data_IF_488116775433
#
_entry.id   IF_488116775433
#
_cell.length_a   1.000
_cell.length_b   1.000
_cell.length_c   1.000
_cell.angle_alpha   90.00
_cell.angle_beta   90.00
_cell.angle_gamma   90.00
#
_symmetry.space_group_name_H-M   'P 1'
#
loop_
_entity.id
_entity.type
_entity.pdbx_description
1 polymer ?
#
# COMPACT_ATOMS: atom_id res chain seq x y z
N UNK A 1 -37.25 22.26 -16.81
CA UNK A 1 -38.05 20.80 -16.75
C UNK A 1 -36.82 19.80 -16.48
N UNK A 2 -36.88 19.50 -15.15
CA UNK A 2 -36.14 18.47 -14.54
C UNK A 2 -36.02 17.18 -14.87
N UNK A 3 -34.94 16.33 -15.22
CA UNK A 3 -34.42 14.95 -14.98
C UNK A 3 -33.54 14.55 -14.56
N UNK A 4 -34.08 13.78 -13.08
CA UNK A 4 -33.25 12.79 -12.02
C UNK A 4 -33.13 11.98 -13.18
N UNK A 5 -32.05 11.29 -13.29
CA UNK A 5 -31.83 9.93 -13.04
C UNK A 5 -30.48 9.57 -11.93
N UNK A 6 -30.68 9.82 -10.95
CA UNK A 6 -29.78 8.65 -9.79
C UNK A 6 -29.63 7.48 -10.22
N UNK A 7 -28.70 7.04 -10.46
CA UNK A 7 -28.15 5.45 -10.14
C UNK A 7 -26.87 5.26 -9.83
N UNK A 8 -26.64 5.64 -8.04
CA UNK A 8 -26.17 4.23 -7.67
C UNK A 8 -24.63 4.65 -7.30
N UNK A 9 -24.63 5.58 -6.27
CA UNK A 9 -23.61 6.15 -5.21
C UNK A 9 -23.79 5.22 -3.69
N UNK A 10 -24.00 3.69 -3.83
CA UNK A 10 -24.53 3.08 -2.39
C UNK A 10 -23.78 2.27 -2.40
N UNK A 11 -22.49 1.47 -3.10
CA UNK A 11 -21.52 0.38 -2.66
C UNK A 11 -20.73 0.46 -2.00
N UNK A 12 -20.34 1.53 -1.29
CA UNK A 12 -19.26 1.86 0.04
C UNK A 12 -19.81 2.02 0.80
N UNK A 13 -20.80 2.10 1.84
CA UNK A 13 -21.35 2.38 2.94
C UNK A 13 -21.29 1.41 4.20
N UNK A 14 -20.91 0.10 3.60
CA UNK A 14 -20.81 -0.89 5.31
C UNK A 14 -19.00 -0.23 5.71
N UNK A 15 -17.82 0.33 4.80
CA UNK A 15 -16.72 0.78 5.50
C UNK A 15 -16.42 1.66 6.10
N UNK A 16 -17.28 2.85 5.86
CA UNK A 16 -16.66 4.27 6.74
C UNK A 16 -18.41 4.46 7.45
N UNK A 17 -17.83 4.15 8.84
CA UNK A 17 -19.11 4.82 9.47
C UNK A 17 -19.26 6.33 9.19
N UNK A 18 -20.42 7.04 9.49
CA UNK A 18 -20.39 8.61 9.50
C UNK A 18 -19.82 9.77 10.12
N UNK A 19 -18.96 10.47 9.28
CA UNK A 19 -18.97 11.68 9.50
C UNK A 19 -18.89 12.53 9.11
N UNK A 20 -20.42 13.20 8.92
CA UNK A 20 -20.36 14.61 8.26
C UNK A 20 -19.53 15.15 8.68
N UNK A 21 -18.48 16.22 7.55
CA UNK A 21 -17.70 17.19 8.13
C UNK A 21 -17.09 17.81 6.69
N UNK A 22 -17.47 19.27 6.58
CA UNK A 22 -16.67 19.52 5.26
C UNK A 22 -15.24 19.71 5.13
N UNK A 23 -14.52 19.05 4.17
CA UNK A 23 -13.21 19.12 3.80
C UNK A 23 -12.29 20.85 3.78
N UNK A 24 -11.65 21.06 4.18
CA UNK A 24 -10.77 22.32 4.00
C UNK A 24 -9.42 21.47 3.97
N UNK A 25 -9.01 21.74 2.57
CA UNK A 25 -7.61 21.57 2.69
C UNK A 25 -6.99 23.07 2.91
N UNK A 26 -6.01 22.74 4.11
CA UNK A 26 -4.56 23.51 4.10
C UNK A 26 -4.10 23.23 5.95
N UNK A 27 -2.50 22.98 5.80
CA UNK A 27 -1.78 23.93 6.80
C UNK A 27 -1.54 22.68 8.25
N UNK A 28 -0.34 22.42 8.42
CA UNK A 28 1.16 22.96 9.42
C UNK A 28 1.12 22.22 10.28
N UNK A 29 2.31 21.77 10.72
CA UNK A 29 3.25 21.88 11.70
C UNK A 29 3.02 20.77 12.69
N UNK A 30 4.28 19.90 12.70
CA UNK A 30 5.12 19.88 14.50
C UNK A 30 4.29 20.05 15.25
N UNK A 31 2.99 19.27 15.77
CA UNK A 31 3.49 19.41 17.42
C UNK A 31 4.09 17.82 17.70
N UNK A 32 4.97 17.74 18.35
CA UNK A 32 5.47 16.59 19.56
C UNK A 32 4.27 16.89 20.23
N UNK A 33 3.69 15.75 21.16
CA UNK A 33 2.68 16.07 22.49
C UNK A 33 1.47 16.08 22.21
N UNK A 34 1.40 14.53 21.60
CA UNK A 34 -0.11 14.34 22.09
C UNK A 34 0.27 13.00 22.69
N UNK A 35 -0.31 12.51 23.79
CA UNK A 35 -0.34 11.94 24.39
C UNK A 35 -1.08 10.92 24.24
N UNK A 36 -0.76 9.55 23.99
CA UNK A 36 -1.41 8.08 23.24
C UNK A 36 -3.01 7.75 24.39
N UNK A 37 -3.43 8.95 24.88
CA UNK A 37 -4.85 8.59 26.04
C UNK A 37 -6.14 9.94 25.16
N UNK A 38 -6.05 10.45 24.38
CA UNK A 38 -7.13 11.05 23.81
C UNK A 38 -7.68 10.73 22.50
N UNK A 39 -8.46 9.37 22.25
CA UNK A 39 -9.69 9.13 21.90
C UNK A 39 -10.17 10.65 20.64
N UNK A 40 -10.04 11.17 19.34
CA UNK A 40 -10.19 12.22 18.54
C UNK A 40 -11.22 11.73 17.77
N UNK A 41 -12.60 11.65 18.57
CA UNK A 41 -13.87 11.99 17.81
C UNK A 41 -14.55 11.48 16.88
N UNK A 42 -13.59 9.99 16.11
CA UNK A 42 -14.29 9.04 15.50
C UNK A 42 -13.72 7.72 16.07
N UNK A 43 -14.52 7.10 16.12
CA UNK A 43 -14.73 5.73 17.33
C UNK A 43 -13.37 4.85 16.25
N UNK A 44 -12.45 5.38 15.07
CA UNK A 44 -11.35 4.45 15.19
C UNK A 44 -10.16 4.38 15.86
N UNK A 45 -9.91 2.79 15.96
CA UNK A 45 -8.87 2.10 16.97
C UNK A 45 -7.78 2.59 16.10
N UNK A 46 -6.63 2.48 16.96
CA UNK A 46 -4.99 2.47 15.98
C UNK A 46 -4.84 1.71 14.71
N UNK A 47 -5.23 0.73 14.85
CA UNK A 47 -5.48 -0.27 13.53
C UNK A 47 -6.28 0.52 12.49
N UNK A 48 -7.60 0.90 12.33
CA UNK A 48 -7.83 1.23 11.62
C UNK A 48 -7.56 2.60 10.95
N UNK A 49 -6.87 3.49 12.13
CA UNK A 49 -6.23 4.79 11.44
C UNK A 49 -5.36 4.56 10.44
N UNK A 50 -4.34 3.45 11.23
CA UNK A 50 -2.90 2.96 10.44
C UNK A 50 -3.24 2.43 8.72
N UNK A 51 -4.13 1.49 8.84
CA UNK A 51 -4.96 1.16 7.17
C UNK A 51 -5.16 2.48 6.69
N UNK A 52 -6.12 3.28 7.10
CA UNK A 52 -6.36 4.21 6.62
C UNK A 52 -5.48 5.56 5.73
N UNK A 53 -4.22 5.77 7.12
CA UNK A 53 -3.11 6.87 6.47
C UNK A 53 -2.51 6.03 5.41
N UNK A 54 -2.16 4.83 5.58
CA UNK A 54 -1.46 3.54 4.81
C UNK A 54 -1.99 3.69 3.28
N UNK A 55 -3.29 3.64 3.38
CA UNK A 55 -3.89 3.36 2.15
C UNK A 55 -3.77 4.59 0.83
N UNK A 56 -4.13 5.71 2.06
CA UNK A 56 -4.15 6.92 0.89
C UNK A 56 -2.74 7.68 0.83
N UNK A 57 -1.47 7.21 1.60
CA UNK A 57 -0.24 6.98 1.33
C UNK A 57 0.50 6.15 0.03
N UNK A 58 -0.23 5.33 -0.06
CA UNK A 58 0.08 4.24 -1.46
C UNK A 58 -0.45 4.87 -2.61
N UNK A 59 -1.71 5.44 -2.96
CA UNK A 59 -1.87 6.14 -3.96
C UNK A 59 -1.34 7.11 -4.64
N UNK A 60 -0.51 7.62 -3.96
CA UNK A 60 0.67 8.78 -4.39
C UNK A 60 1.47 8.16 -5.13
N UNK A 61 2.01 8.53 -6.42
CA UNK A 61 2.85 7.40 -7.16
C UNK A 61 4.12 7.59 -6.85
N UNK A 62 4.93 8.50 -5.85
CA UNK A 62 6.06 8.07 -5.34
C UNK A 62 6.05 7.51 -4.13
N UNK A 63 5.12 6.94 -3.98
CA UNK A 63 4.81 4.88 -2.75
C UNK A 63 4.53 4.00 -3.98
N UNK A 64 3.65 3.89 -4.60
CA UNK A 64 3.07 2.63 -5.54
C UNK A 64 2.38 3.29 -6.16
N UNK A 65 1.51 4.12 -6.12
CA UNK A 65 0.12 4.60 -7.48
C UNK A 65 -0.71 3.49 -7.86
N UNK A 66 -1.35 4.23 -8.55
CA UNK A 66 -2.95 3.54 -8.40
C UNK A 66 -3.01 3.25 -10.43
N UNK A 67 -2.26 1.99 -10.80
CA UNK A 67 -1.93 1.44 -12.31
C UNK A 67 -3.09 0.64 -12.94
N UNK A 68 -4.46 1.07 -13.12
CA UNK A 68 -4.93 0.13 -13.67
C UNK A 68 -5.07 -0.77 -14.63
N UNK A 69 -4.49 -0.65 -15.44
CA UNK A 69 -3.39 -1.27 -16.48
C UNK A 69 -2.84 -2.69 -15.62
N UNK A 70 -2.61 -3.77 -16.40
CA UNK A 70 -1.11 -5.04 -16.54
C UNK A 70 0.34 -4.29 -16.37
N UNK A 71 0.72 -4.91 -15.52
CA UNK A 71 2.30 -4.62 -15.86
C UNK A 71 3.56 -5.51 -15.48
N UNK A 72 4.72 -5.52 -16.02
CA UNK A 72 5.47 -6.44 -14.98
C UNK A 72 6.79 -5.52 -14.14
N UNK A 73 6.32 -5.84 -13.24
CA UNK A 73 6.64 -5.67 -11.78
C UNK A 73 8.37 -5.53 -11.70
N UNK A 74 9.53 -5.38 -10.73
CA UNK A 74 10.85 -5.11 -11.28
C UNK A 74 11.80 -6.69 -11.57
N UNK A 75 10.63 -7.88 -10.77
CA UNK A 75 11.02 -9.20 -10.86
C UNK A 75 10.01 -9.71 -11.90
N UNK A 76 9.48 -9.28 -13.16
CA UNK A 76 8.99 -10.12 -13.85
C UNK A 76 7.57 -10.15 -13.18
N UNK A 77 6.95 -9.98 -12.70
CA UNK A 77 6.07 -10.59 -12.28
C UNK A 77 4.44 -9.36 -12.62
N UNK A 78 3.60 -10.40 -13.06
CA UNK A 78 2.36 -9.93 -13.30
C UNK A 78 1.81 -8.77 -12.29
N UNK A 79 1.12 -7.75 -12.41
CA UNK A 79 0.62 -7.13 -11.17
C UNK A 79 -0.39 -5.92 -12.13
N UNK A 80 -1.05 -5.23 -11.50
CA UNK A 80 -2.15 -4.18 -11.43
C UNK A 80 -2.42 -3.68 -10.38
N UNK A 81 -3.71 -2.63 -10.21
CA UNK A 81 -3.91 -1.59 -9.26
C UNK A 81 -2.65 -0.87 -8.50
N UNK A 82 -2.76 -0.81 -6.95
CA UNK A 82 -1.63 -0.54 -6.35
C UNK A 82 -0.75 -1.35 -5.55
N UNK A 83 -0.26 -2.56 -6.86
CA UNK A 83 0.58 -3.44 -6.51
C UNK A 83 0.10 -4.59 -6.18
N UNK A 84 -1.23 -5.04 -6.72
CA UNK A 84 -1.39 -6.30 -6.83
C UNK A 84 -0.68 -7.26 -7.10
N UNK A 85 -0.26 -8.41 -6.83
CA UNK A 85 0.26 -9.78 -7.65
C UNK A 85 -0.59 -10.73 -8.17
N UNK A 86 -1.05 -10.84 -9.75
CA UNK A 86 -1.50 -11.41 -10.01
C UNK A 86 -0.80 -12.50 -10.89
N UNK A 87 0.48 -12.81 -10.91
CA UNK A 87 1.34 -13.40 -11.61
C UNK A 87 1.23 -14.96 -11.88
N UNK A 88 -0.25 -15.82 -11.26
CA UNK A 88 -0.66 -17.12 -11.35
C UNK A 88 -1.85 -16.87 -12.45
N UNK A 89 -1.84 -17.40 -13.33
CA UNK A 89 -2.75 -17.44 -14.02
C UNK A 89 -4.54 -17.95 -13.76
N UNK A 90 -4.35 -18.66 -12.44
CA UNK A 90 -5.31 -18.78 -11.81
C UNK A 90 -6.23 -17.76 -10.92
N UNK A 91 -5.56 -17.09 -10.63
CA UNK A 91 -5.64 -15.64 -9.35
C UNK A 91 -5.55 -14.53 -10.71
N UNK A 92 -5.12 -14.33 -12.09
CA UNK A 92 -5.09 -13.38 -12.71
C UNK A 92 -6.31 -13.30 -13.67
N UNK A 93 -7.21 -15.11 -13.34
CA UNK A 93 -8.29 -14.96 -14.40
C UNK A 93 -9.68 -14.57 -13.13
N UNK A 94 -9.32 -14.83 -11.98
CA UNK A 94 -10.01 -14.57 -10.86
C UNK A 94 -9.88 -12.56 -10.75
N UNK A 95 -9.68 -11.84 -11.42
CA UNK A 95 -9.61 -10.67 -11.44
C UNK A 95 -10.91 -10.26 -12.54
N UNK A 96 -11.49 -9.11 -11.81
CA UNK A 96 -12.76 -8.84 -12.85
C UNK A 96 -12.28 -7.74 -13.76
N UNK A 97 -10.98 -8.44 -14.25
CA UNK A 97 -11.04 -7.34 -15.85
C UNK A 97 -12.07 -7.03 -16.73
N UNK A 98 -11.88 -5.49 -17.07
CA UNK A 98 -12.85 -4.47 -18.03
C UNK A 98 -12.33 -4.48 -19.13
N UNK A 99 -12.72 -4.71 -20.40
CA UNK A 99 -12.06 -4.29 -21.29
C UNK A 99 -12.39 -2.74 -22.02
N UNK A 100 -11.26 -1.93 -22.25
CA UNK A 100 -11.21 -0.36 -22.04
C UNK A 100 -12.49 0.08 -20.54
N UNK A 101 -11.95 -0.19 -19.72
CA UNK A 101 -13.50 0.28 -18.91
C UNK A 101 -14.45 0.28 -18.83
N UNK A 102 -15.23 -0.41 -19.72
CA UNK A 102 -16.62 -0.46 -20.10
C UNK A 102 -17.44 -2.05 -19.57
N UNK A 103 -16.68 -3.40 -20.12
CA UNK A 103 -17.65 -4.06 -20.03
C UNK A 103 -16.35 -5.23 -19.29
N UNK A 104 -17.20 -6.17 -18.92
CA UNK A 104 -16.18 -7.71 -18.38
C UNK A 104 -15.87 -7.67 -19.53
N UNK A 105 -13.92 -8.72 -19.16
CA UNK A 105 -13.65 -9.47 -20.19
C UNK A 105 -14.02 -10.64 -20.17
N UNK A 106 -13.89 -11.58 -21.58
CA UNK A 106 -14.27 -12.77 -21.29
C UNK A 106 -12.86 -13.77 -21.03
N UNK A 107 -13.11 -14.92 -20.97
CA UNK A 107 -11.93 -15.92 -20.70
C UNK A 107 -11.14 -15.92 -21.76
N UNK A 108 -11.34 -15.71 -22.80
CA UNK A 108 -10.22 -15.64 -23.92
C UNK A 108 -9.73 -14.28 -23.92
N UNK A 109 -10.33 -13.42 -23.86
CA UNK A 109 -9.72 -12.12 -23.87
C UNK A 109 -8.59 -12.49 -22.40
N UNK A 110 -8.88 -12.53 -21.26
CA UNK A 110 -8.50 -12.96 -19.78
C UNK A 110 -6.79 -13.73 -20.58
N UNK A 111 -7.22 -15.05 -20.88
CA UNK A 111 -6.11 -15.60 -21.70
C UNK A 111 -5.37 -15.44 -22.35
N UNK A 112 -5.81 -14.49 -23.17
CA UNK A 112 -5.09 -13.66 -24.65
C UNK A 112 -4.22 -12.70 -23.82
N UNK A 113 -4.59 -12.40 -22.99
CA UNK A 113 -3.62 -10.98 -22.07
C UNK A 113 -2.73 -11.43 -21.15
N UNK A 114 -3.03 -13.11 -20.40
CA UNK A 114 -2.56 -13.48 -19.49
C UNK A 114 -1.24 -13.80 -20.56
N UNK A 115 -1.30 -14.61 -21.76
CA UNK A 115 -0.23 -15.04 -22.44
C UNK A 115 1.02 -14.02 -23.31
N UNK A 116 0.10 -12.99 -23.36
CA UNK A 116 0.77 -11.65 -23.80
C UNK A 116 2.07 -11.25 -22.85
N UNK A 117 1.35 -11.54 -21.45
CA UNK A 117 2.59 -10.82 -20.61
C UNK A 117 3.43 -11.69 -20.34
N UNK A 118 3.00 -12.94 -20.23
CA UNK A 118 4.11 -14.07 -20.26
C UNK A 118 5.12 -14.04 -21.44
N UNK A 119 4.69 -13.87 -22.58
CA UNK A 119 5.96 -13.76 -23.63
C UNK A 119 6.65 -12.61 -23.50
N UNK A 120 5.93 -11.01 -22.74
CA UNK A 120 6.61 -9.94 -22.41
C UNK A 120 7.68 -10.11 -21.27
N UNK A 121 7.74 -11.17 -20.20
CA UNK A 121 8.15 -11.82 -19.26
C UNK A 121 9.51 -12.87 -19.65
N UNK A 122 9.52 -13.92 -21.18
CA UNK A 122 10.12 -14.86 -21.38
C UNK A 122 11.22 -13.69 -22.05
N UNK A 123 10.85 -12.36 -22.93
CA UNK A 123 11.89 -11.66 -23.39
C UNK A 123 12.48 -10.46 -22.96
N UNK A 124 12.01 -10.95 -21.34
CA UNK A 124 12.69 -9.75 -20.17
C UNK A 124 12.70 -8.63 -20.48
N UNK A 125 11.62 -8.07 -20.78
CA UNK A 125 11.40 -6.88 -21.13
C UNK A 125 9.94 -6.77 -19.55
N UNK A 126 11.38 -6.42 -18.78
CA UNK A 126 10.39 -6.11 -16.72
C UNK A 126 12.14 -5.40 -16.75
N UNK A 127 12.39 -5.11 -15.71
CA UNK A 127 13.37 -4.43 -14.58
C UNK A 127 13.33 -3.02 -14.35
N UNK A 128 14.01 -2.12 -13.87
CA UNK A 128 14.57 -0.71 -14.31
C UNK A 128 14.40 0.06 -15.68
N UNK A 129 14.35 -0.78 -16.63
CA UNK A 129 14.37 -0.01 -17.63
C UNK A 129 12.81 -0.15 -18.32
N UNK A 130 12.15 -0.91 -17.79
CA UNK A 130 10.28 -1.33 -18.00
C UNK A 130 9.56 -0.60 -16.74
N UNK A 131 9.29 0.90 -16.94
CA UNK A 131 8.33 0.85 -16.16
C UNK A 131 7.02 0.82 -16.57
N UNK A 132 5.86 0.98 -15.43
CA UNK A 132 4.44 0.61 -15.83
C UNK A 132 4.12 1.34 -16.62
N UNK A 133 4.14 2.42 -17.05
CA UNK A 133 3.44 3.10 -19.06
C UNK A 133 3.92 2.49 -19.76
N UNK A 134 5.20 1.75 -19.54
CA UNK A 134 5.27 1.13 -21.27
C UNK A 134 4.33 -0.12 -21.41
N UNK A 135 3.67 -0.49 -20.13
CA UNK A 135 2.94 -1.68 -20.41
C UNK A 135 1.09 -0.97 -21.05
N UNK A 136 0.88 -0.20 -20.76
CA UNK A 136 -0.18 0.65 -21.35
C UNK A 136 -1.25 0.00 -22.37
N UNK A 137 0.15 -0.20 -23.11
CA UNK A 137 -0.55 -0.40 -24.87
C UNK A 137 -0.65 -1.77 -25.21
N UNK A 138 -0.12 -2.65 -24.04
CA UNK A 138 -0.05 -4.20 -23.92
C UNK A 138 -1.23 -4.89 -23.93
N UNK A 139 -1.97 -4.36 -23.38
CA UNK A 139 -3.52 -5.09 -23.05
C UNK A 139 -4.42 -4.06 -23.49
N UNK A 140 -5.40 -4.11 -23.13
CA UNK A 140 -7.11 -3.54 -23.17
C UNK A 140 -7.66 -3.75 -21.92
N UNK A 141 -7.15 -4.46 -21.26
CA UNK A 141 -7.82 -4.97 -19.77
C UNK A 141 -6.97 -4.03 -18.43
N UNK A 142 -8.31 -3.48 -17.96
CA UNK A 142 -7.80 -2.51 -16.69
C UNK A 142 -9.17 -3.36 -15.30
N UNK A 143 -8.10 -3.14 -14.37
CA UNK A 143 -9.22 -3.28 -13.21
C UNK A 143 -9.54 -1.78 -12.97
N UNK A 144 -11.14 -1.77 -12.12
CA UNK A 144 -11.47 -0.63 -12.10
C UNK A 144 -11.03 -0.24 -10.37
N UNK A 145 -11.04 1.31 -10.44
CA UNK A 145 -10.55 1.59 -8.86
C UNK A 145 -10.78 0.93 -7.60
N UNK A 146 -11.96 0.86 -7.65
CA UNK A 146 -12.73 0.62 -6.89
C UNK A 146 -12.23 -1.22 -6.61
N UNK A 147 -11.69 -1.64 -7.41
CA UNK A 147 -10.83 -3.16 -7.48
C UNK A 147 -9.59 -2.76 -6.60
N UNK A 148 -9.02 -2.02 -6.89
CA UNK A 148 -7.77 -2.01 -6.77
C UNK A 148 -7.45 -1.57 -5.59
N UNK A 149 -8.56 -0.22 -4.71
CA UNK A 149 -8.61 -0.33 -3.59
C UNK A 149 -9.21 -1.35 -2.84
N UNK A 150 -10.24 -1.94 -2.72
CA UNK A 150 -10.40 -3.14 -2.33
C UNK A 150 -9.19 -4.16 -2.17
N UNK A 151 -8.31 -4.38 -3.09
CA UNK A 151 -7.32 -5.26 -3.34
C UNK A 151 -6.01 -4.96 -2.60
N UNK A 152 -5.90 -3.36 -2.40
CA UNK A 152 -4.85 -3.11 -1.64
C UNK A 152 -5.43 -2.87 -0.20
N UNK A 153 -6.57 -2.57 0.24
CA UNK A 153 -6.91 -2.67 1.54
C UNK A 153 -6.92 -4.46 2.16
N UNK A 154 -7.60 -5.12 1.39
CA UNK A 154 -7.01 -6.93 1.46
C UNK A 154 -5.31 -6.96 1.98
N UNK A 155 -4.82 -6.44 1.22
CA UNK A 155 -3.12 -6.42 1.56
C UNK A 155 -2.57 -6.18 2.38
N UNK A 156 -3.77 -4.43 3.02
CA UNK A 156 -2.49 -4.03 4.07
C UNK A 156 -3.14 -4.40 5.39
N UNK A 157 -4.75 -5.08 5.68
CA UNK A 157 -5.17 -5.52 6.65
C UNK A 157 -4.01 -6.86 6.96
N UNK A 158 -3.77 -7.94 5.60
CA UNK A 158 -3.12 -9.22 6.01
C UNK A 158 -1.84 -8.32 6.09
N UNK A 159 -1.32 -7.78 5.74
CA UNK A 159 -0.14 -7.16 6.44
C UNK A 159 -0.07 -6.94 7.79
N UNK A 160 -0.64 -5.64 8.63
CA UNK A 160 -1.15 -5.38 9.68
C UNK A 160 -1.09 -6.42 10.45
N UNK A 161 -2.21 -7.64 10.17
CA UNK A 161 -1.69 -8.82 10.89
C UNK A 161 -0.71 -9.60 11.17
N UNK A 162 0.43 -10.11 10.40
CA UNK A 162 1.52 -10.44 9.78
C UNK A 162 3.06 -9.81 10.42
N UNK A 163 2.33 -8.56 10.89
CA UNK A 163 3.57 -7.68 11.67
C UNK A 163 2.96 -7.82 13.26
N UNK A 164 2.14 -8.06 13.76
CA UNK A 164 1.27 -8.11 14.59
C UNK A 164 1.84 -9.67 15.29
N UNK A 165 1.55 -10.44 13.98
CA UNK A 165 2.31 -11.60 14.84
C UNK A 165 3.74 -12.25 14.63
N UNK A 166 4.36 -11.05 14.01
CA UNK A 166 5.90 -11.63 13.25
C UNK A 166 6.21 -10.22 14.67
N UNK A 167 6.04 -9.49 15.11
CA UNK A 167 6.59 -8.70 16.05
C UNK A 167 6.41 -8.28 17.02
N UNK A 168 6.91 -8.76 18.17
CA UNK A 168 6.67 -9.14 19.79
C UNK A 168 6.26 -7.26 20.16
N UNK A 169 4.85 -7.27 20.65
CA UNK A 169 4.60 -6.13 21.43
C UNK A 169 4.35 -4.83 20.53
N UNK A 170 4.36 -5.38 18.87
CA UNK A 170 3.64 -4.98 17.87
C UNK A 170 2.71 -3.46 18.34
N UNK A 171 1.93 -3.42 18.61
CA UNK A 171 0.66 -2.94 19.09
C UNK A 171 1.01 -1.78 20.36
N UNK A 172 2.12 -2.03 21.13
CA UNK A 172 2.58 -0.94 21.82
C UNK A 172 4.05 -0.07 21.25
N UNK A 173 4.77 -0.59 19.69
CA UNK A 173 5.24 0.11 19.28
C UNK A 173 4.74 2.13 19.51
N UNK A 174 5.34 2.50 19.23
CA UNK A 174 5.28 4.08 18.67
C UNK A 174 5.16 4.23 17.55
N UNK A 175 3.34 4.90 17.39
CA UNK A 175 2.99 5.24 15.74
C UNK A 175 3.45 5.60 14.97
N UNK A 176 4.62 6.03 14.40
CA UNK A 176 5.30 6.35 13.72
C UNK A 176 6.40 5.19 12.78
N UNK A 177 6.54 4.79 13.80
CA UNK A 177 7.09 3.27 13.39
C UNK A 177 6.51 2.36 12.53
N UNK A 178 5.43 2.14 13.64
CA UNK A 178 4.03 1.27 13.07
C UNK A 178 3.85 1.49 11.61
N UNK A 179 3.54 2.87 11.25
CA UNK A 179 3.84 3.31 9.81
C UNK A 179 4.94 2.81 8.88
N UNK A 180 6.11 3.06 9.43
CA UNK A 180 6.87 2.77 8.82
C UNK A 180 7.11 1.16 8.33
N UNK A 181 6.62 0.51 9.34
CA UNK A 181 7.17 -0.94 9.24
C UNK A 181 5.80 -1.54 8.35
N UNK A 182 4.66 -1.32 8.35
CA UNK A 182 3.61 -1.54 7.38
C UNK A 182 4.34 -1.10 6.15
N UNK A 183 4.71 -0.01 5.58
CA UNK A 183 5.16 0.30 4.21
C UNK A 183 6.34 -0.60 3.87
N UNK A 184 7.15 -0.87 5.05
CA UNK A 184 8.43 -1.68 4.73
C UNK A 184 7.59 -3.15 3.95
N UNK A 185 6.61 -3.35 4.72
CA UNK A 185 6.18 -4.85 4.55
C UNK A 185 5.39 -4.88 2.95
N UNK A 186 4.43 -3.77 3.12
CA UNK A 186 3.62 -3.58 1.84
C UNK A 186 4.65 -3.96 0.68
N UNK A 187 5.74 -2.88 0.41
CA UNK A 187 6.48 -2.81 -0.56
C UNK A 187 7.80 -4.00 -0.95
N UNK A 188 8.20 -4.69 0.23
CA UNK A 188 9.07 -5.77 0.13
C UNK A 188 8.97 -7.53 0.90
N UNK A 189 7.61 -7.18 1.28
CA UNK A 189 7.13 -8.39 2.05
C UNK A 189 7.43 -8.42 3.56
N UNK A 190 7.55 -9.43 4.20
CA UNK A 190 8.26 -9.96 5.55
C UNK A 190 8.97 -8.94 5.84
N UNK A 191 8.96 -8.13 7.05
CA UNK A 191 9.99 -7.72 7.76
C UNK A 191 10.14 -8.51 9.08
N UNK A 192 10.76 -9.55 8.38
CA UNK A 192 11.36 -11.00 9.36
C UNK A 192 12.78 -10.62 10.08
N UNK A 193 13.24 -11.22 11.22
CA UNK A 193 14.72 -11.12 11.75
C UNK A 193 15.56 -11.44 10.71
N UNK A 194 15.47 -12.58 9.88
CA UNK A 194 16.07 -12.87 8.57
C UNK A 194 16.29 -11.80 7.71
N UNK A 195 15.34 -11.02 6.97
CA UNK A 195 15.35 -10.31 6.15
C UNK A 195 15.83 -8.59 6.42
N UNK A 196 15.73 -8.75 7.63
CA UNK A 196 15.88 -7.09 8.13
C UNK A 196 16.09 -7.45 9.66
N UNK A 197 17.58 -7.75 9.44
CA UNK A 197 18.34 -8.00 10.81
C UNK A 197 18.63 -6.83 11.47
N UNK A 198 18.72 -6.19 11.25
CA UNK A 198 19.79 -4.92 12.14
C UNK A 198 18.07 -3.94 12.64
N UNK A 199 17.00 -3.83 11.61
CA UNK A 199 15.97 -3.24 11.80
C UNK A 199 15.87 -3.67 13.43
N UNK A 200 15.00 -4.92 13.00
CA UNK A 200 14.77 -5.93 14.18
C UNK A 200 15.52 -5.64 15.31
N UNK A 201 16.74 -5.80 15.43
CA UNK A 201 17.44 -5.69 16.60
C UNK A 201 17.33 -4.06 16.91
N UNK A 202 17.43 -3.89 16.36
CA UNK A 202 17.71 -2.05 17.14
C UNK A 202 15.74 -1.95 17.57
N UNK A 203 14.88 -2.48 17.25
CA UNK A 203 13.40 -1.84 17.68
C UNK A 203 13.66 -3.03 19.09
N UNK A 204 13.82 -4.04 19.46
CA UNK A 204 14.39 -5.41 20.09
C UNK A 204 15.31 -4.20 21.20
N UNK A 205 16.06 -3.40 20.63
CA UNK A 205 16.97 -2.43 21.73
C UNK A 205 16.25 -1.03 22.13
N UNK A 206 15.09 -1.18 21.28
CA UNK A 206 14.33 0.53 21.09
C UNK A 206 15.71 1.67 20.94
N UNK A 207 16.48 1.09 20.25
CA UNK A 207 17.36 2.20 19.70
C UNK A 207 17.13 2.91 18.18
N UNK A 208 16.47 4.33 18.22
CA UNK A 208 16.23 4.88 17.60
C UNK A 208 17.12 5.27 16.12
N UNK A 209 18.10 5.34 16.16
CA UNK A 209 19.62 5.59 15.71
C UNK A 209 19.60 4.20 14.75
N UNK A 210 19.57 3.14 15.50
CA UNK A 210 19.91 2.12 14.65
C UNK A 210 19.03 1.84 13.73
N UNK A 211 18.01 1.95 13.86
CA UNK A 211 16.64 1.88 13.59
C UNK A 211 16.55 2.99 12.14
N UNK A 212 16.52 4.54 12.36
CA UNK A 212 16.85 5.49 11.58
C UNK A 212 17.85 4.78 10.01
N UNK A 213 18.43 4.08 10.86
CA UNK A 213 19.89 3.74 9.48
C UNK A 213 19.52 2.50 9.27
N UNK A 214 18.67 1.41 9.37
CA UNK A 214 18.20 0.48 8.43
C UNK A 214 16.50 0.23 8.49
N UNK A 215 15.51 1.71 8.07
CA UNK A 215 14.69 1.32 7.75
C UNK A 215 14.50 1.74 6.03
N UNK A 216 15.36 2.09 5.16
CA UNK A 216 16.13 2.05 3.57
C UNK A 216 16.24 0.79 3.28
N UNK A 217 15.11 0.97 2.06
CA UNK A 217 14.88 -0.32 1.28
C UNK A 217 15.77 -0.01 -0.51
N UNK A 218 16.21 -1.37 -0.30
CA UNK A 218 17.59 -0.89 -1.69
C UNK A 218 16.54 -1.28 -3.23
N UNK A 219 17.28 -0.04 -4.18
CA UNK A 219 16.58 0.01 -4.97
C UNK A 219 15.63 0.67 -5.08
N UNK A 220 15.01 1.17 -4.34
CA UNK A 220 13.60 1.91 -3.96
C UNK A 220 13.55 3.83 -4.11
N UNK A 221 12.48 4.57 -4.37
CA UNK A 221 12.69 5.86 -4.37
C UNK A 221 12.93 6.48 -3.74
N UNK A 222 14.00 7.85 -4.13
CA UNK A 222 14.43 8.21 -2.78
C UNK A 222 13.32 8.88 -1.79
N UNK A 223 12.53 9.54 -1.92
CA UNK A 223 11.13 10.35 -1.43
C UNK A 223 10.34 8.64 -0.43
N UNK A 224 10.42 8.03 -0.76
CA UNK A 224 10.03 6.91 0.58
C UNK A 224 10.62 6.59 0.88
N UNK A 225 11.92 6.48 1.16
CA UNK A 225 13.34 6.45 2.20
C UNK A 225 13.10 7.86 3.23
N UNK A 226 13.74 8.84 2.45
CA UNK A 226 13.26 9.90 3.17
C UNK A 226 11.84 9.77 4.30
N UNK A 227 10.40 9.90 3.59
CA UNK A 227 9.31 10.17 4.68
C UNK A 227 9.82 8.72 5.29
N UNK A 228 10.15 7.69 5.18
CA UNK A 228 10.30 7.17 6.42
C UNK A 228 11.23 6.58 7.55
N UNK A 229 12.27 7.56 7.07
CA UNK A 229 13.32 8.41 7.80
C UNK A 229 12.84 9.55 8.73
N UNK A 230 12.16 10.41 8.12
CA UNK A 230 11.54 11.53 8.89
C UNK A 230 10.55 10.66 9.89
N UNK A 231 9.72 9.80 9.51
CA UNK A 231 8.94 9.51 10.56
C UNK A 231 9.73 8.54 11.71
N UNK A 232 10.73 8.03 11.16
CA UNK A 232 11.57 7.80 12.75
C UNK A 232 11.95 8.99 13.48
N UNK A 233 12.66 9.85 12.56
CA UNK A 233 12.74 11.29 13.58
C UNK A 233 11.85 11.43 14.20
N UNK A 234 10.44 11.84 14.07
CA UNK A 234 9.03 12.00 14.62
C UNK A 234 8.94 11.29 15.96
N UNK A 235 9.57 10.04 16.27
CA UNK A 235 9.66 9.93 17.67
C UNK A 235 10.45 10.10 18.64
N UNK A 236 9.61 10.74 19.73
CA UNK A 236 10.43 11.13 20.92
C UNK A 236 11.33 9.67 21.56
N UNK A 237 12.37 10.36 22.49
CA UNK A 237 13.15 9.97 22.86
C UNK A 237 12.39 9.45 24.88
N UNK A 238 11.62 8.57 24.78
CA UNK A 238 11.02 8.45 25.84
C UNK A 238 10.19 7.35 26.18
N UNK A 239 9.83 6.60 27.07
CA UNK A 239 9.31 5.20 27.40
C UNK A 239 10.40 4.17 27.35
N UNK A 240 11.60 4.58 27.33
CA UNK A 240 12.59 3.42 26.87
C UNK A 240 13.63 3.61 25.61
N UNK A 241 12.51 4.08 24.81
CA UNK A 241 13.24 4.60 23.71
C UNK A 241 14.59 5.74 23.46
N UNK A 242 15.47 5.50 22.55
CA UNK A 242 16.67 6.43 22.70
C UNK A 242 17.24 6.31 21.17
N UNK A 243 17.60 7.13 21.07
CA UNK A 243 18.79 7.98 19.87
C UNK A 243 20.09 7.65 20.09
#
# INVERSE_FOLDING_TARGET
MDFKDSIEYDFIKPYLNEAKGTYRIAENALSATRSDGRHTATGDTSGERLLREAAERLKDPDFEGLVPHIYLDTKGKITTGVGALVDDETTFKAVDWLVDNKRPATDAEKQAAYNRFQDLKRQKKFGQDYGAGYYKDKSRLHVSEAYALQRMNDHLQNDLKKLREGIDGFDSLPYPLKEVLLDIRYNTGAVSQTKWPNLRNGIREKNLTKIYHNVNRLKIQEKRNQWAKERIKAIPAENGWHW
#
